data_IF_013961899120
#
_entry.id   IF_013961899120
#
_cell.length_a   1.000
_cell.length_b   1.000
_cell.length_c   1.000
_cell.angle_alpha   90.00
_cell.angle_beta   90.00
_cell.angle_gamma   90.00
#
_symmetry.space_group_name_H-M   'P 1'
#
loop_
_entity.id
_entity.type
_entity.pdbx_description
1 polymer ?
#
# COMPACT_ATOMS: atom_id res chain seq x y z
N UNK A 1 25.01 -20.47 -49.56
CA UNK A 1 25.44 -21.58 -49.96
C UNK A 1 24.01 -22.64 -48.94
N UNK A 2 23.27 -23.26 -49.93
CA UNK A 2 21.99 -24.27 -49.05
C UNK A 2 21.58 -23.92 -48.43
N UNK A 3 20.07 -23.41 -49.03
CA UNK A 3 18.89 -24.50 -49.64
C UNK A 3 18.99 -25.77 -49.37
N UNK A 4 17.69 -26.06 -48.11
CA UNK A 4 17.24 -27.08 -47.80
C UNK A 4 15.77 -27.26 -48.51
N UNK A 5 15.29 -27.93 -49.23
CA UNK A 5 14.46 -28.08 -50.21
C UNK A 5 12.93 -28.70 -49.40
N UNK A 6 12.14 -28.32 -49.42
CA UNK A 6 10.39 -28.79 -49.01
C UNK A 6 9.88 -29.49 -50.05
N UNK A 7 10.39 -30.85 -49.93
CA UNK A 7 9.47 -31.34 -50.52
C UNK A 7 8.15 -32.00 -50.51
N UNK A 8 6.82 -31.05 -50.94
CA UNK A 8 5.81 -31.01 -51.15
C UNK A 8 5.38 -31.69 -52.39
N UNK A 9 5.54 -32.76 -52.86
CA UNK A 9 4.51 -33.50 -54.10
C UNK A 9 3.77 -34.13 -53.71
N UNK A 10 2.29 -34.02 -53.73
CA UNK A 10 1.24 -34.65 -54.11
C UNK A 10 0.23 -33.84 -54.87
N UNK A 11 0.69 -33.84 -56.25
CA UNK A 11 -0.45 -33.34 -57.03
C UNK A 11 -1.77 -34.17 -57.13
N UNK A 12 -3.07 -34.24 -57.00
CA UNK A 12 -4.01 -34.79 -57.98
C UNK A 12 -5.16 -33.33 -58.23
N UNK A 13 -5.88 -32.80 -59.12
CA UNK A 13 -6.60 -32.28 -59.63
C UNK A 13 -7.96 -32.15 -58.62
N UNK A 14 -8.75 -31.05 -58.82
CA UNK A 14 -9.98 -31.31 -58.11
C UNK A 14 -10.86 -31.27 -60.10
N UNK A 15 -11.33 -31.91 -59.83
CA UNK A 15 -12.66 -32.39 -61.54
C UNK A 15 -13.99 -32.52 -60.61
N UNK A 16 -14.87 -31.78 -60.97
CA UNK A 16 -16.16 -31.65 -60.40
C UNK A 16 -16.64 -33.46 -61.13
N UNK A 17 -17.58 -33.48 -59.91
CA UNK A 17 -18.56 -34.46 -60.16
C UNK A 17 -19.38 -34.10 -59.07
N UNK A 18 -20.98 -34.04 -59.63
CA UNK A 18 -22.57 -33.95 -58.48
C UNK A 18 -22.61 -35.78 -58.31
N UNK A 19 -23.15 -35.73 -57.20
CA UNK A 19 -24.25 -36.44 -56.56
C UNK A 19 -23.47 -37.95 -55.59
N UNK A 20 -24.02 -37.61 -54.37
CA UNK A 20 -24.79 -38.71 -53.82
C UNK A 20 -23.33 -38.99 -52.51
N UNK A 21 -23.98 -38.43 -51.35
CA UNK A 21 -23.75 -39.03 -50.09
C UNK A 21 -24.42 -38.21 -48.95
N UNK A 22 -25.36 -37.91 -48.57
CA UNK A 22 -25.98 -37.39 -47.25
C UNK A 22 -26.70 -38.58 -46.41
N UNK A 23 -25.36 -39.34 -46.22
CA UNK A 23 -25.78 -40.51 -45.80
C UNK A 23 -24.26 -41.12 -44.72
N UNK A 24 -23.64 -40.53 -44.42
CA UNK A 24 -22.52 -40.96 -43.15
C UNK A 24 -21.96 -40.39 -42.64
N UNK A 25 -23.17 -39.41 -42.09
CA UNK A 25 -23.01 -39.09 -40.62
C UNK A 25 -23.94 -39.68 -39.27
N UNK A 26 -24.20 -41.22 -39.50
CA UNK A 26 -24.90 -41.70 -38.48
C UNK A 26 -23.74 -42.92 -38.18
N UNK A 27 -22.91 -43.11 -37.26
CA UNK A 27 -22.25 -43.73 -36.70
C UNK A 27 -22.28 -43.28 -35.21
N UNK A 28 -22.29 -44.28 -34.48
CA UNK A 28 -22.03 -43.78 -32.99
C UNK A 28 -21.37 -42.91 -33.08
N UNK A 29 -21.28 -41.57 -32.06
CA UNK A 29 -19.96 -41.05 -31.09
C UNK A 29 -19.44 -41.74 -30.38
N UNK A 30 -18.50 -42.96 -30.47
CA UNK A 30 -17.69 -43.71 -29.77
C UNK A 30 -16.68 -43.19 -28.56
N UNK A 31 -17.26 -42.72 -27.22
CA UNK A 31 -16.73 -42.13 -26.42
C UNK A 31 -15.02 -42.24 -26.64
N UNK A 32 -13.79 -41.76 -27.33
CA UNK A 32 -13.04 -42.47 -27.25
C UNK A 32 -12.45 -43.36 -26.03
N UNK A 33 -12.15 -44.77 -26.16
CA UNK A 33 -11.49 -45.89 -25.36
C UNK A 33 -10.26 -45.22 -24.98
N UNK A 34 -9.82 -45.98 -23.51
CA UNK A 34 -8.49 -45.39 -22.56
C UNK A 34 -7.50 -45.41 -23.70
N UNK A 35 -7.44 -46.56 -24.55
CA UNK A 35 -6.46 -47.48 -25.44
C UNK A 35 -6.07 -46.22 -26.67
N UNK A 36 -7.39 -45.76 -26.76
CA UNK A 36 -7.36 -45.00 -28.23
C UNK A 36 -6.47 -43.33 -27.82
N UNK A 37 -7.39 -42.87 -26.22
CA UNK A 37 -6.53 -41.63 -25.77
C UNK A 37 -5.15 -42.02 -25.61
N UNK A 38 -4.71 -43.04 -25.48
CA UNK A 38 -3.12 -43.32 -25.23
C UNK A 38 -2.30 -43.84 -26.92
N UNK A 39 -2.59 -43.90 -27.50
CA UNK A 39 -2.30 -44.08 -29.14
C UNK A 39 -2.04 -42.47 -29.29
N UNK A 40 -3.33 -41.96 -29.29
CA UNK A 40 -3.20 -40.41 -29.38
C UNK A 40 -1.81 -39.65 -28.66
N UNK A 41 -1.39 -39.68 -27.51
CA UNK A 41 -0.37 -39.71 -26.80
C UNK A 41 0.58 -39.87 -27.10
N UNK A 42 0.60 -41.12 -28.03
CA UNK A 42 2.08 -41.58 -28.37
C UNK A 42 2.50 -41.26 -29.97
N UNK A 43 1.71 -40.83 -30.89
CA UNK A 43 1.76 -40.64 -32.21
C UNK A 43 2.42 -39.36 -32.32
N UNK A 44 2.99 -38.24 -31.09
CA UNK A 44 3.02 -37.22 -31.10
C UNK A 44 4.91 -36.90 -30.53
N UNK A 45 5.20 -38.25 -30.02
CA UNK A 45 6.46 -38.21 -29.56
C UNK A 45 7.43 -39.05 -30.04
N UNK A 46 8.49 -38.50 -30.18
CA UNK A 46 9.99 -39.10 -30.39
C UNK A 46 10.36 -39.67 -29.82
N UNK A 47 11.01 -40.73 -30.06
CA UNK A 47 11.45 -42.16 -29.77
C UNK A 47 12.36 -42.40 -28.35
N UNK A 48 13.12 -40.92 -28.38
CA UNK A 48 13.69 -40.67 -26.69
C UNK A 48 12.83 -40.03 -25.23
N UNK A 49 11.49 -39.89 -26.29
CA UNK A 49 10.43 -39.21 -24.94
C UNK A 49 10.10 -39.96 -24.11
N UNK A 50 10.37 -41.21 -23.84
CA UNK A 50 9.80 -42.12 -22.89
C UNK A 50 11.31 -41.55 -22.01
N UNK A 51 12.01 -42.04 -22.64
CA UNK A 51 13.67 -42.04 -21.90
C UNK A 51 13.84 -40.78 -21.10
N UNK A 52 13.52 -39.43 -21.53
CA UNK A 52 13.79 -37.96 -20.99
C UNK A 52 12.81 -37.47 -19.74
N UNK A 53 11.51 -38.63 -19.80
CA UNK A 53 10.30 -38.28 -18.69
C UNK A 53 11.07 -39.48 -17.20
N UNK A 54 11.58 -40.42 -17.69
CA UNK A 54 12.23 -41.56 -17.16
C UNK A 54 13.04 -40.82 -16.00
N UNK A 55 14.25 -40.21 -17.06
CA UNK A 55 15.63 -39.43 -16.19
C UNK A 55 15.00 -38.44 -15.34
N UNK A 56 14.25 -37.63 -15.96
CA UNK A 56 13.64 -36.98 -15.06
C UNK A 56 12.94 -37.23 -13.81
N UNK A 57 11.89 -38.28 -13.76
CA UNK A 57 11.66 -38.43 -13.07
C UNK A 57 12.37 -39.14 -11.65
N UNK A 58 13.50 -40.02 -12.40
CA UNK A 58 14.08 -40.79 -11.66
C UNK A 58 15.71 -39.40 -10.62
N UNK A 59 16.00 -38.43 -11.53
CA UNK A 59 16.49 -37.17 -11.28
C UNK A 59 15.68 -36.62 -9.89
N UNK A 60 14.50 -36.33 -9.93
CA UNK A 60 13.54 -36.11 -8.93
C UNK A 60 13.55 -36.80 -7.70
N UNK A 61 13.90 -38.13 -7.83
CA UNK A 61 13.79 -39.45 -6.88
C UNK A 61 14.75 -39.07 -5.95
N UNK A 62 15.67 -38.90 -7.02
CA UNK A 62 16.98 -39.33 -6.06
C UNK A 62 17.41 -37.69 -5.06
N UNK A 63 16.88 -36.48 -6.01
CA UNK A 63 16.96 -35.30 -4.89
C UNK A 63 15.84 -35.28 -3.79
N UNK A 64 14.83 -35.99 -3.85
CA UNK A 64 13.92 -36.43 -2.70
C UNK A 64 14.23 -36.76 -1.69
N UNK A 65 15.30 -38.14 -1.81
CA UNK A 65 16.24 -38.96 -1.15
C UNK A 65 17.25 -38.27 -0.67
N UNK A 66 18.10 -37.53 -1.23
CA UNK A 66 18.76 -36.82 -0.86
C UNK A 66 18.54 -35.87 0.32
N UNK A 67 17.41 -34.99 0.24
CA UNK A 67 16.78 -34.16 1.17
C UNK A 67 15.97 -34.53 1.98
N UNK A 68 15.42 -35.91 2.06
CA UNK A 68 15.19 -37.14 3.29
C UNK A 68 16.26 -37.60 4.44
N UNK A 69 17.43 -37.68 3.66
CA UNK A 69 18.70 -37.89 4.16
C UNK A 69 19.09 -36.37 4.97
N UNK A 70 19.26 -35.30 4.11
CA UNK A 70 19.90 -34.25 5.05
C UNK A 70 18.70 -34.24 6.39
N UNK A 71 17.44 -34.34 6.56
CA UNK A 71 17.15 -34.30 7.97
C UNK A 71 16.18 -33.05 6.97
N UNK A 72 15.84 -32.41 6.19
CA UNK A 72 15.05 -31.30 5.48
C UNK A 72 13.58 -32.08 5.67
N UNK A 73 12.78 -32.48 6.69
CA UNK A 73 11.89 -32.10 6.89
C UNK A 73 10.75 -31.15 7.22
N UNK A 74 10.12 -30.74 6.11
CA UNK A 74 9.47 -29.67 6.25
C UNK A 74 8.12 -29.70 7.09
N UNK A 75 8.31 -29.52 8.60
CA UNK A 75 7.47 -29.58 9.82
C UNK A 75 6.68 -27.99 9.66
N UNK A 76 5.19 -28.24 9.73
CA UNK A 76 4.52 -26.99 10.26
C UNK A 76 4.57 -26.45 10.69
N UNK A 77 5.30 -27.23 12.21
CA UNK A 77 5.67 -26.39 13.47
C UNK A 77 6.85 -25.30 13.68
N UNK A 78 6.88 -24.63 12.26
CA UNK A 78 8.04 -23.88 12.25
C UNK A 78 8.85 -23.87 12.96
N UNK A 79 9.35 -24.82 12.67
CA UNK A 79 11.02 -25.02 13.02
C UNK A 79 12.05 -25.13 11.65
N UNK A 80 13.14 -24.00 11.95
CA UNK A 80 13.97 -23.55 10.83
C UNK A 80 15.04 -24.71 10.59
N UNK A 81 15.67 -25.31 9.40
CA UNK A 81 16.44 -26.40 9.04
C UNK A 81 17.53 -26.47 10.31
N UNK A 82 17.92 -27.12 10.64
CA UNK A 82 19.23 -27.67 11.36
C UNK A 82 19.78 -26.98 10.94
N UNK A 83 20.70 -26.81 9.75
CA UNK A 83 21.75 -25.84 8.95
C UNK A 83 21.52 -24.34 8.97
N UNK A 84 20.49 -23.82 9.22
CA UNK A 84 20.18 -22.20 9.80
C UNK A 84 20.15 -21.79 11.33
N UNK A 85 20.05 -22.84 12.07
CA UNK A 85 20.34 -22.71 13.27
C UNK A 85 21.41 -22.20 13.61
N UNK A 86 21.63 -20.66 14.35
CA UNK A 86 22.92 -19.90 14.86
C UNK A 86 22.98 -20.62 16.44
N UNK A 87 23.61 -21.49 16.42
CA UNK A 87 24.44 -22.38 17.20
C UNK A 87 25.51 -21.32 18.36
N UNK A 88 26.12 -19.92 17.65
CA UNK A 88 26.81 -19.84 18.42
C UNK A 88 25.79 -18.37 19.08
N UNK A 89 25.10 -18.07 18.85
CA UNK A 89 23.78 -17.67 19.35
C UNK A 89 23.27 -18.29 20.27
N UNK A 90 22.52 -19.46 20.70
CA UNK A 90 22.05 -20.49 21.17
C UNK A 90 22.68 -20.82 22.23
N UNK A 91 24.25 -20.90 21.97
CA UNK A 91 25.02 -21.32 23.02
C UNK A 91 25.48 -20.15 24.09
N UNK A 92 25.24 -19.02 23.42
CA UNK A 92 25.06 -17.99 24.10
C UNK A 92 24.23 -17.26 25.19
N UNK A 93 23.11 -17.88 24.57
CA UNK A 93 21.55 -17.50 25.23
C UNK A 93 21.55 -18.45 26.30
N UNK A 94 22.13 -19.66 26.29
CA UNK A 94 22.21 -20.93 27.11
C UNK A 94 23.13 -19.83 28.24
N UNK A 95 24.17 -19.50 28.09
CA UNK A 95 25.47 -19.25 28.75
C UNK A 95 25.08 -18.12 29.70
N UNK A 96 24.28 -16.55 29.08
CA UNK A 96 24.72 -15.42 29.45
C UNK A 96 23.25 -14.86 29.95
N UNK A 97 21.99 -15.15 29.26
CA UNK A 97 20.95 -14.58 29.72
C UNK A 97 20.11 -15.59 30.52
N UNK A 98 19.44 -14.96 31.53
CA UNK A 98 18.51 -15.16 32.38
C UNK A 98 17.16 -14.32 32.09
N UNK A 99 16.10 -15.24 31.57
CA UNK A 99 15.34 -14.46 31.18
C UNK A 99 14.69 -13.04 32.04
N UNK A 100 14.66 -11.45 31.40
CA UNK A 100 14.97 -10.76 31.97
C UNK A 100 13.46 -10.07 31.74
N UNK A 101 12.63 -9.60 32.78
CA UNK A 101 11.13 -9.48 32.85
C UNK A 101 11.08 -8.16 32.62
N UNK A 102 9.94 -7.12 31.77
CA UNK A 102 10.05 -6.38 31.05
C UNK A 102 8.92 -5.25 32.59
N UNK A 103 9.62 -4.16 33.02
CA UNK A 103 8.93 -2.97 33.82
C UNK A 103 9.70 -1.82 32.97
N UNK A 104 8.46 -1.14 33.48
CA UNK A 104 8.53 0.22 33.49
C UNK A 104 9.11 1.41 34.59
N UNK A 105 10.37 1.96 34.55
CA UNK A 105 10.57 3.13 34.62
C UNK A 105 9.66 3.72 35.73
N UNK A 106 9.19 4.34 36.64
CA UNK A 106 7.94 5.67 36.71
C UNK A 106 8.77 6.60 37.60
N UNK A 107 9.59 6.71 38.24
CA UNK A 107 10.35 7.50 38.65
C UNK A 107 12.05 7.55 39.51
N UNK A 108 12.48 8.13 39.07
CA UNK A 108 14.04 8.28 39.24
C UNK A 108 14.24 9.71 40.84
N UNK A 109 14.97 8.66 41.76
CA UNK A 109 15.18 8.65 43.24
C UNK A 109 16.77 9.23 43.29
N UNK A 110 17.29 10.10 43.94
CA UNK A 110 18.39 10.67 44.05
C UNK A 110 18.77 10.86 42.32
N UNK A 111 18.37 11.93 41.86
CA UNK A 111 19.39 12.26 40.62
C UNK A 111 20.44 12.91 40.51
N UNK A 112 21.73 12.41 40.21
CA UNK A 112 23.01 12.79 40.74
C UNK A 112 24.07 11.79 41.62
N UNK A 113 23.33 11.47 42.26
CA UNK A 113 24.44 10.71 42.79
C UNK A 113 24.90 9.30 42.81
N UNK A 114 26.48 8.70 43.13
CA UNK A 114 26.76 7.43 43.06
C UNK A 114 25.62 6.21 42.73
N UNK A 115 24.81 6.32 43.53
CA UNK A 115 23.72 5.21 44.07
C UNK A 115 22.40 5.76 43.63
N UNK A 116 22.31 6.38 41.86
CA UNK A 116 20.71 6.70 42.15
C UNK A 116 19.80 5.42 41.96
N UNK A 117 18.67 5.09 42.80
CA UNK A 117 17.70 4.24 42.76
C UNK A 117 16.28 4.86 41.88
N UNK A 118 15.92 3.57 41.35
CA UNK A 118 14.79 4.04 40.37
C UNK A 118 13.95 3.23 40.84
N UNK A 119 12.47 3.81 40.83
CA UNK A 119 11.09 3.49 41.03
C UNK A 119 10.73 2.13 39.80
N UNK A 120 10.75 0.96 39.85
CA UNK A 120 10.10 0.61 38.44
C UNK A 120 8.67 0.16 39.19
N UNK A 121 7.82 -0.21 38.11
CA UNK A 121 6.91 -0.93 38.36
C UNK A 121 6.57 -2.21 37.32
N UNK A 122 6.72 -3.02 37.42
CA UNK A 122 6.37 -4.57 36.89
C UNK A 122 4.65 -4.87 37.04
N UNK A 123 4.40 -5.32 35.68
CA UNK A 123 3.15 -5.57 34.94
C UNK A 123 1.82 -6.16 36.01
N UNK A 124 2.20 -7.23 36.80
CA UNK A 124 1.76 -8.38 37.30
C UNK A 124 1.99 -8.59 38.77
N UNK A 125 3.13 -7.60 39.76
CA UNK A 125 3.24 -7.92 40.79
C UNK A 125 3.08 -6.82 41.55
N UNK A 126 4.16 -5.65 41.58
CA UNK A 126 4.29 -4.08 42.38
C UNK A 126 5.05 -3.49 41.81
N UNK A 127 5.56 -2.07 42.49
CA UNK A 127 6.50 -1.30 42.43
C UNK A 127 7.69 -1.77 43.80
N UNK A 128 8.66 -1.60 42.95
CA UNK A 128 10.15 -1.62 43.53
C UNK A 128 10.61 -0.77 43.39
N UNK A 129 11.93 -0.84 44.56
CA UNK A 129 13.18 0.30 44.20
C UNK A 129 13.94 -0.63 43.82
N UNK A 130 15.06 -0.09 42.73
CA UNK A 130 15.82 -0.84 41.84
C UNK A 130 17.24 -0.14 42.27
N UNK A 131 18.45 -1.00 42.45
CA UNK A 131 19.87 -0.47 41.70
C UNK A 131 20.01 -0.43 40.07
N UNK A 132 20.99 0.22 39.37
CA UNK A 132 21.35 -0.36 37.89
C UNK A 132 22.06 -1.61 38.01
N UNK A 133 22.13 -2.01 37.61
CA UNK A 133 23.07 -3.59 36.61
C UNK A 133 24.29 -2.38 36.27
N UNK A 134 25.57 -3.50 36.56
CA UNK A 134 26.35 -3.56 35.45
C UNK A 134 26.74 -2.90 34.57
N UNK A 135 25.71 -3.08 33.45
CA UNK A 135 25.81 -3.11 31.79
C UNK A 135 25.16 -1.81 31.54
N UNK A 136 24.70 -0.75 32.63
CA UNK A 136 23.71 0.43 32.06
C UNK A 136 24.51 1.29 32.82
N UNK A 137 24.31 2.56 31.96
CA UNK A 137 24.66 4.10 32.87
C UNK A 137 23.39 4.84 33.45
N UNK A 138 23.41 5.50 34.44
CA UNK A 138 22.37 6.41 34.96
C UNK A 138 21.71 7.58 34.17
N UNK A 139 22.84 7.67 33.02
CA UNK A 139 22.26 8.61 31.62
C UNK A 139 21.28 8.11 31.03
N UNK A 140 20.98 6.88 30.60
CA UNK A 140 20.70 5.52 29.63
C UNK A 140 19.17 5.80 30.34
N UNK A 141 18.25 6.00 31.72
CA UNK A 141 17.19 5.79 31.55
C UNK A 141 17.00 6.88 32.05
N UNK A 142 15.43 7.12 31.35
CA UNK A 142 14.24 8.17 31.27
C UNK A 142 13.19 7.41 32.37
N UNK A 143 12.54 8.69 33.32
CA UNK A 143 11.10 8.25 33.23
C UNK A 143 9.87 7.71 32.29
N UNK A 144 9.70 6.95 32.97
CA UNK A 144 8.77 6.23 31.78
C UNK A 144 9.43 5.48 30.64
N UNK A 145 10.54 4.96 30.51
CA UNK A 145 11.40 4.13 29.93
C UNK A 145 10.96 2.61 30.44
N UNK A 146 10.79 1.49 29.30
CA UNK A 146 10.73 0.31 29.35
C UNK A 146 12.17 -0.32 30.02
N UNK A 147 12.12 -0.70 30.94
CA UNK A 147 13.57 -1.26 31.22
C UNK A 147 13.38 -2.80 31.40
N UNK A 148 14.20 -4.14 30.91
CA UNK A 148 14.65 -5.32 30.79
C UNK A 148 14.97 -5.35 32.84
N UNK A 149 14.74 -5.80 33.49
CA UNK A 149 14.98 -6.48 34.56
C UNK A 149 15.21 -7.54 35.32
N UNK A 150 16.41 -7.86 36.18
CA UNK A 150 16.48 -9.59 36.23
C UNK A 150 15.48 -10.73 37.10
N UNK A 151 14.95 -11.14 37.33
CA UNK A 151 13.91 -11.75 38.16
C UNK A 151 14.00 -11.96 39.64
N UNK A 152 15.71 -12.04 40.05
CA UNK A 152 15.96 -12.47 40.74
C UNK A 152 16.77 -11.80 42.16
N UNK A 153 17.66 -10.59 41.26
CA UNK A 153 17.82 -9.20 42.27
C UNK A 153 17.47 -8.41 41.60
N UNK A 154 16.23 -8.04 41.00
CA UNK A 154 15.56 -7.24 40.37
C UNK A 154 16.54 -5.42 39.96
N UNK A 155 17.38 -5.73 39.32
CA UNK A 155 18.30 -4.96 39.04
C UNK A 155 18.20 -4.73 37.38
N UNK A 156 17.92 -3.15 37.05
CA UNK A 156 18.14 -2.88 35.40
C UNK A 156 18.96 -3.57 34.91
N UNK A 157 19.02 -4.16 33.53
CA UNK A 157 20.15 -4.47 33.08
C UNK A 157 20.10 -3.82 31.68
N UNK A 158 19.12 -3.69 31.12
CA UNK A 158 19.05 -3.11 29.91
C UNK A 158 17.83 -2.01 29.24
N UNK A 159 17.81 -0.69 29.14
CA UNK A 159 16.47 -0.32 28.71
C UNK A 159 16.30 -0.44 27.19
N UNK A 160 14.61 -0.95 27.22
CA UNK A 160 14.07 -1.38 26.50
C UNK A 160 13.50 -0.11 25.30
N UNK A 161 12.97 -0.54 24.04
CA UNK A 161 12.53 0.42 23.42
C UNK A 161 10.74 1.10 24.04
N UNK A 162 10.23 1.99 23.92
CA UNK A 162 9.49 2.19 24.47
C UNK A 162 8.27 1.32 23.57
N UNK A 163 6.75 1.25 24.54
CA UNK A 163 5.71 0.21 24.05
C UNK A 163 5.17 1.20 22.36
N UNK A 164 5.53 0.50 21.51
CA UNK A 164 4.72 1.20 20.20
C UNK A 164 3.39 0.42 20.26
N UNK A 165 2.23 0.38 20.25
CA UNK A 165 1.12 -0.69 20.09
C UNK A 165 1.65 -0.95 18.40
N UNK A 166 1.09 -2.79 18.59
CA UNK A 166 0.77 -2.96 17.03
C UNK A 166 0.13 -2.84 16.28
N UNK A 167 -0.73 -2.60 16.35
CA UNK A 167 -1.96 -1.76 15.55
C UNK A 167 -1.46 -0.08 14.73
N UNK A 168 -0.87 0.30 15.71
CA UNK A 168 -0.31 2.09 14.98
C UNK A 168 0.80 1.19 13.90
N UNK A 169 1.86 -0.20 14.52
CA UNK A 169 2.90 -0.23 13.43
C UNK A 169 2.35 -1.11 12.56
N UNK A 170 1.10 -1.28 11.93
CA UNK A 170 0.52 -2.17 11.11
C UNK A 170 -0.07 -0.59 9.87
N UNK A 171 -0.38 0.00 10.79
CA UNK A 171 -0.56 1.46 9.65
C UNK A 171 0.52 2.14 9.02
N UNK A 172 1.97 1.49 9.38
CA UNK A 172 2.75 1.75 8.76
C UNK A 172 3.06 1.20 7.37
N UNK A 173 3.26 2.06 6.06
CA UNK A 173 3.24 0.79 5.10
C UNK A 173 4.92 0.82 4.72
N UNK A 174 5.96 -0.04 5.26
CA UNK A 174 7.07 -0.26 5.17
C UNK A 174 7.26 -0.23 3.94
N UNK A 175 6.56 -0.62 2.56
CA UNK A 175 6.71 -1.06 1.03
C UNK A 175 6.56 0.51 0.37
N UNK A 176 7.60 0.86 -0.47
CA UNK A 176 7.17 2.21 -1.07
C UNK A 176 6.10 2.09 -1.79
N UNK A 177 5.41 2.43 -2.41
CA UNK A 177 4.17 2.64 -3.23
C UNK A 177 4.81 3.27 -4.83
N UNK A 178 4.69 1.73 -5.44
CA UNK A 178 4.99 1.48 -7.22
C UNK A 178 4.17 2.38 -8.09
N UNK A 179 3.53 3.52 -7.26
CA UNK A 179 3.15 4.89 -8.14
C UNK A 179 4.25 5.65 -8.57
N UNK A 180 4.07 6.12 -9.72
CA UNK A 180 5.24 7.39 -10.31
C UNK A 180 4.33 8.58 -10.80
N UNK A 181 4.90 10.02 -10.23
CA UNK A 181 4.45 10.88 -11.06
C UNK A 181 3.63 11.29 -12.80
N UNK A 182 4.86 10.16 -13.10
CA UNK A 182 3.80 9.95 -14.54
C UNK A 182 2.77 9.20 -14.85
N UNK A 183 2.19 8.68 -13.80
CA UNK A 183 0.67 8.10 -13.64
C UNK A 183 -0.15 8.71 -13.43
N UNK A 184 0.17 9.85 -12.62
CA UNK A 184 -0.61 11.01 -12.57
C UNK A 184 -0.86 11.95 -13.58
N UNK A 185 -1.89 12.16 -14.50
CA UNK A 185 -2.53 12.74 -15.53
C UNK A 185 -3.19 13.72 -15.34
N UNK A 186 -3.39 15.28 -15.61
CA UNK A 186 -3.92 16.33 -15.76
C UNK A 186 -4.32 17.13 -14.54
N UNK A 187 -3.30 17.11 -13.85
CA UNK A 187 -3.22 17.52 -12.38
C UNK A 187 -1.88 18.58 -12.29
N UNK A 188 -1.47 19.02 -13.67
CA UNK A 188 0.28 19.36 -13.35
C UNK A 188 0.75 20.60 -12.43
N UNK A 189 -0.26 21.58 -11.68
CA UNK A 189 -0.07 22.76 -10.79
C UNK A 189 -0.55 22.37 -9.66
N UNK A 190 -1.14 21.04 -9.14
CA UNK A 190 -1.61 20.44 -8.08
C UNK A 190 -0.58 19.65 -7.50
N UNK A 191 -0.05 19.17 -8.28
CA UNK A 191 1.30 18.55 -8.16
C UNK A 191 2.40 19.17 -7.82
N UNK A 192 2.57 20.20 -8.75
CA UNK A 192 3.76 21.30 -8.63
C UNK A 192 3.97 21.88 -6.96
N UNK A 193 2.18 22.45 -6.65
CA UNK A 193 2.30 22.86 -5.06
C UNK A 193 2.67 21.49 -4.35
N UNK A 194 2.82 20.57 -4.37
CA UNK A 194 2.26 19.32 -3.88
C UNK A 194 3.87 18.72 -3.23
N UNK A 195 4.98 19.24 -5.12
CA UNK A 195 6.36 18.78 -4.62
C UNK A 195 7.06 20.00 -4.29
N UNK A 196 6.70 20.80 -4.09
CA UNK A 196 6.83 22.11 -3.48
C UNK A 196 6.81 22.15 -1.87
N UNK A 197 5.50 21.19 -1.20
CA UNK A 197 5.41 21.33 0.08
C UNK A 197 6.08 20.16 1.15
N UNK A 198 6.02 19.36 -0.06
CA UNK A 198 6.80 17.94 0.44
C UNK A 198 8.38 17.33 0.22
N UNK A 199 8.38 17.46 -1.40
CA UNK A 199 9.42 17.55 -1.94
C UNK A 199 10.96 18.07 -1.20
N UNK A 200 10.60 19.30 -2.25
CA UNK A 200 11.91 20.48 -1.74
C UNK A 200 12.26 20.18 0.14
N UNK A 201 11.75 20.58 1.09
CA UNK A 201 11.89 20.44 2.58
C UNK A 201 12.73 19.28 2.61
N UNK A 202 12.00 18.17 2.35
CA UNK A 202 13.24 16.73 2.12
C UNK A 202 14.55 16.26 1.65
N UNK A 203 14.19 17.46 0.54
CA UNK A 203 15.58 17.55 -0.44
C UNK A 203 16.94 17.82 -0.24
N UNK A 204 16.43 19.30 -0.45
CA UNK A 204 16.64 20.37 -0.17
C UNK A 204 16.79 21.49 1.23
N UNK A 205 16.99 20.77 2.55
CA UNK A 205 16.66 21.84 3.67
C UNK A 205 17.62 23.04 3.89
N UNK A 206 18.28 23.34 3.08
CA UNK A 206 19.45 24.24 2.88
C UNK A 206 18.75 25.30 2.30
N UNK A 207 17.91 25.38 1.13
CA UNK A 207 17.12 26.87 0.84
C UNK A 207 16.52 27.28 1.85
N UNK A 208 15.52 26.25 2.25
CA UNK A 208 14.83 27.27 3.53
C UNK A 208 15.76 27.76 4.91
N UNK A 209 16.48 27.21 5.08
CA UNK A 209 17.72 27.35 5.78
C UNK A 209 18.44 28.92 5.75
N UNK A 210 19.06 29.08 4.29
CA UNK A 210 19.65 30.17 4.06
C UNK A 210 18.70 31.33 3.74
N UNK A 211 17.30 31.24 3.08
CA UNK A 211 16.43 32.06 3.16
C UNK A 211 15.85 32.26 4.30
N UNK A 212 15.98 31.60 5.92
CA UNK A 212 15.64 31.72 7.05
C UNK A 212 13.60 31.85 6.74
N UNK A 213 13.31 30.93 5.95
CA UNK A 213 11.85 30.77 6.42
C UNK A 213 11.50 29.29 6.57
N UNK A 214 11.20 29.21 7.83
CA UNK A 214 10.20 27.97 8.19
C UNK A 214 9.47 27.51 6.84
N UNK A 215 9.72 25.92 6.48
CA UNK A 215 9.12 24.89 5.42
C UNK A 215 7.39 25.02 6.12
N UNK A 216 6.22 24.77 5.05
CA UNK A 216 4.84 24.93 6.03
C UNK A 216 4.82 23.13 6.00
N UNK A 217 4.64 23.32 7.18
CA UNK A 217 4.11 22.04 7.73
C UNK A 217 2.98 20.96 7.43
N UNK A 218 1.78 21.02 6.90
CA UNK A 218 0.38 20.55 6.89
C UNK A 218 0.29 20.79 4.62
N UNK A 219 -0.47 20.03 4.29
CA UNK A 219 -1.33 20.07 2.99
C UNK A 219 -2.39 19.47 3.67
N UNK A 220 -3.70 20.15 2.86
CA UNK A 220 -4.84 19.65 2.28
C UNK A 220 -5.36 19.64 1.37
N UNK A 221 -5.62 18.54 0.39
CA UNK A 221 -5.84 17.69 -0.57
C UNK A 221 -7.38 17.78 -0.29
N UNK A 222 -8.13 18.66 -0.85
CA UNK A 222 -9.48 18.40 -1.50
C UNK A 222 -9.81 18.16 -3.14
N UNK A 223 -11.25 17.72 -3.26
CA UNK A 223 -11.92 17.74 -4.82
C UNK A 223 -12.58 16.61 -4.56
N UNK A 224 -13.28 16.51 -5.79
CA UNK A 224 -14.52 15.77 -5.97
C UNK A 224 -13.31 14.05 -5.51
N UNK A 225 -14.71 13.46 -5.86
CA UNK A 225 -13.87 12.01 -6.01
C UNK A 225 -13.30 10.99 -7.22
N UNK A 226 -12.15 10.59 -7.25
CA UNK A 226 -11.76 10.16 -8.20
C UNK A 226 -10.78 11.19 -9.35
N UNK A 227 -10.63 12.22 -8.16
CA UNK A 227 -9.63 12.93 -8.92
C UNK A 227 -8.12 12.60 -8.52
N UNK A 228 -7.89 11.72 -8.43
CA UNK A 228 -6.31 11.14 -7.94
C UNK A 228 -5.43 11.69 -6.72
N UNK A 229 -6.45 12.18 -5.47
CA UNK A 229 -5.75 12.44 -4.14
C UNK A 229 -5.12 11.23 -3.71
N UNK A 230 -5.54 10.32 -3.60
CA UNK A 230 -4.93 9.29 -3.03
C UNK A 230 -3.85 8.94 -3.97
N UNK A 231 -3.64 9.07 -5.38
CA UNK A 231 -2.17 8.40 -6.46
C UNK A 231 -1.68 9.49 -6.30
N UNK A 232 -1.85 10.80 -5.64
CA UNK A 232 -0.56 11.81 -5.55
C UNK A 232 -0.06 11.41 -4.40
N UNK A 233 -0.53 11.35 -3.54
CA UNK A 233 -0.17 11.24 -2.09
C UNK A 233 1.13 9.59 -1.87
N UNK A 234 0.55 8.94 -2.75
CA UNK A 234 1.23 7.85 -3.12
C UNK A 234 2.50 8.04 -4.19
N UNK A 235 2.48 8.74 -5.26
CA UNK A 235 3.31 9.36 -6.05
C UNK A 235 4.50 9.90 -5.05
N UNK A 236 3.93 10.98 -4.50
CA UNK A 236 5.04 11.61 -3.66
C UNK A 236 5.87 10.90 -2.21
N UNK A 237 5.22 9.91 -1.86
CA UNK A 237 6.05 8.86 -0.65
C UNK A 237 7.04 8.09 -1.52
N UNK A 238 6.70 7.83 -3.07
CA UNK A 238 7.82 6.77 -3.48
C UNK A 238 9.19 8.01 -3.89
N UNK A 239 8.82 8.87 -4.39
CA UNK A 239 9.75 9.92 -4.72
C UNK A 239 10.37 10.33 -3.22
N UNK A 240 10.38 10.45 -2.52
CA UNK A 240 10.39 10.79 -1.09
C UNK A 240 11.31 10.50 -0.30
N UNK A 241 11.42 9.14 -0.47
CA UNK A 241 12.29 7.96 0.46
C UNK A 241 11.88 8.10 1.68
N UNK A 242 11.10 8.58 2.17
CA UNK A 242 10.95 8.69 3.46
C UNK A 242 9.87 8.26 3.89
N UNK A 243 9.32 8.14 5.29
CA UNK A 243 8.52 6.62 6.04
C UNK A 243 7.28 7.23 5.93
N UNK A 244 6.57 6.68 5.33
CA UNK A 244 4.74 6.86 4.54
C UNK A 244 4.09 6.17 5.67
N UNK A 245 3.42 6.89 6.29
CA UNK A 245 2.32 6.15 7.70
C UNK A 245 0.72 6.66 6.61
N UNK A 246 0.72 5.56 6.18
CA UNK A 246 -0.85 6.08 5.60
C UNK A 246 -2.25 5.38 6.98
N UNK A 247 -2.82 6.34 7.15
CA UNK A 247 -3.95 6.08 8.24
C UNK A 247 -5.25 6.62 7.23
N UNK A 248 -6.23 5.58 7.76
CA UNK A 248 -7.80 5.68 6.95
C UNK A 248 -8.55 6.50 8.10
N UNK A 249 -9.19 7.27 8.00
CA UNK A 249 -10.23 8.72 8.82
C UNK A 249 -10.77 7.30 9.62
N UNK A 250 -11.80 6.52 8.74
CA UNK A 250 -12.62 5.29 9.53
C UNK A 250 -11.47 4.36 10.83
N UNK A 251 -10.64 4.16 10.46
CA UNK A 251 -9.80 3.13 11.44
C UNK A 251 -9.78 4.14 12.43
N UNK A 252 -9.64 5.17 12.91
CA UNK A 252 -9.89 5.76 14.23
C UNK A 252 -10.49 5.86 14.61
N UNK A 253 -11.89 5.72 14.60
CA UNK A 253 -13.04 5.33 14.73
C UNK A 253 -13.21 4.19 15.72
N UNK A 254 -13.10 3.88 16.81
CA UNK A 254 -13.03 2.55 17.52
C UNK A 254 -14.35 3.03 18.56
N UNK A 255 -14.15 1.47 18.84
CA UNK A 255 -15.64 0.87 19.94
C UNK A 255 -15.33 1.51 21.47
N UNK A 256 -13.97 1.60 22.08
CA UNK A 256 -13.90 1.84 23.24
C UNK A 256 -13.31 3.54 23.29
N UNK A 257 -13.96 3.93 24.27
CA UNK A 257 -13.43 5.77 24.66
C UNK A 257 -12.57 6.42 24.87
N UNK A 258 -11.78 6.73 23.70
CA UNK A 258 -10.66 7.82 23.89
C UNK A 258 -9.41 6.21 23.25
N UNK A 259 -9.79 5.47 22.83
CA UNK A 259 -8.71 4.45 21.85
C UNK A 259 -8.36 5.17 20.82
N UNK A 260 -9.23 5.91 19.93
CA UNK A 260 -9.03 6.49 18.73
C UNK A 260 -7.65 7.78 19.11
N UNK A 261 -8.35 8.45 20.32
CA UNK A 261 -6.73 9.67 20.52
C UNK A 261 -5.88 8.95 21.13
N UNK A 262 -5.38 8.08 21.59
CA UNK A 262 -4.53 6.92 22.13
C UNK A 262 -3.54 7.25 20.70
N UNK A 263 -4.23 6.13 20.21
CA UNK A 263 -3.70 5.86 18.88
C UNK A 263 -3.17 6.55 18.08
N UNK A 264 -4.15 8.25 17.75
CA UNK A 264 -2.97 9.38 17.62
C UNK A 264 -2.08 9.68 18.07
N UNK A 265 -1.87 9.44 19.47
CA UNK A 265 -0.94 10.10 20.02
C UNK A 265 0.66 9.02 19.79
N UNK A 266 0.29 7.93 19.74
CA UNK A 266 1.69 6.45 19.71
C UNK A 266 1.73 6.95 18.16
N UNK A 267 0.87 7.09 17.61
CA UNK A 267 1.49 7.52 16.16
C UNK A 267 2.36 8.49 15.28
N UNK A 268 1.73 10.01 16.22
CA UNK A 268 2.71 10.85 16.04
C UNK A 268 4.14 10.62 17.06
N UNK A 269 4.04 9.91 18.24
CA UNK A 269 5.03 9.51 18.54
C UNK A 269 6.46 8.96 17.84
N UNK A 270 5.68 7.47 16.98
CA UNK A 270 6.43 6.91 16.04
C UNK A 270 6.98 7.75 15.30
N UNK A 271 6.18 8.80 14.65
CA UNK A 271 6.45 8.77 13.81
C UNK A 271 7.65 10.52 14.06
N UNK A 272 7.44 10.98 15.00
CA UNK A 272 8.91 11.48 15.94
C UNK A 272 10.13 11.06 16.00
N UNK A 273 10.08 9.61 16.81
CA UNK A 273 11.44 9.20 16.66
C UNK A 273 12.28 8.51 15.33
N UNK A 274 11.27 8.50 14.08
CA UNK A 274 11.66 8.28 12.64
C UNK A 274 12.54 10.08 12.52
N UNK A 275 13.81 10.14 11.38
CA UNK A 275 13.87 11.17 10.98
C UNK A 275 13.55 11.88 10.20
N UNK A 276 12.62 11.21 9.25
CA UNK A 276 11.86 12.24 8.11
C UNK A 276 10.62 11.24 7.88
N UNK A 277 9.03 11.52 8.03
CA UNK A 277 8.53 10.72 7.92
C UNK A 277 6.91 12.01 7.08
N UNK A 278 6.29 11.25 6.24
CA UNK A 278 4.89 11.49 5.45
C UNK A 278 3.82 11.03 6.46
N UNK A 279 3.16 11.64 7.13
CA UNK A 279 1.71 10.82 7.97
C UNK A 279 0.56 11.36 6.68
N UNK A 280 -0.02 10.44 6.11
CA UNK A 280 -0.93 10.67 5.14
C UNK A 280 -2.13 9.90 6.10
N UNK A 281 -3.27 11.37 6.24
CA UNK A 281 -4.61 10.77 6.44
C UNK A 281 -5.53 10.68 5.00
N UNK A 282 -5.64 9.83 4.52
CA UNK A 282 -7.05 9.96 3.93
C UNK A 282 -8.58 9.69 4.28
N UNK A 283 -9.44 10.74 3.77
CA UNK A 283 -10.89 9.96 3.86
C UNK A 283 -11.44 10.45 5.68
N UNK A 284 -10.55 11.51 5.58
CA UNK A 284 -10.56 13.11 6.99
C UNK A 284 -12.17 13.45 7.70
N UNK A 285 -12.96 13.77 6.49
CA UNK A 285 -14.32 13.81 6.91
C UNK A 285 -15.03 13.11 7.37
N UNK A 286 -14.58 11.46 7.69
CA UNK A 286 -14.59 10.46 8.64
C UNK A 286 -14.42 11.27 10.55
N UNK A 287 -13.74 11.52 10.36
CA UNK A 287 -13.30 12.02 11.89
C UNK A 287 -13.27 13.81 11.67
N UNK A 288 -13.47 14.51 10.95
CA UNK A 288 -13.04 15.84 10.89
C UNK A 288 -14.60 16.78 11.11
N UNK A 289 -15.54 16.12 11.11
CA UNK A 289 -17.08 16.65 10.99
C UNK A 289 -17.21 17.55 12.27
N UNK A 290 -17.61 18.70 12.04
CA UNK A 290 -17.71 19.67 12.23
C UNK A 290 -18.83 19.91 13.29
N UNK A 291 -18.50 20.49 14.65
CA UNK A 291 -19.81 20.17 16.02
C UNK A 291 -21.29 20.48 15.25
N UNK A 292 -21.99 19.38 14.96
CA UNK A 292 -23.10 19.61 15.23
C UNK A 292 -23.61 20.01 16.21
N UNK A 293 -24.18 20.75 16.92
CA UNK A 293 -25.26 20.99 17.98
C UNK A 293 -26.52 19.94 18.25
N UNK A 294 -26.64 18.97 17.46
CA UNK A 294 -28.01 17.95 18.10
C UNK A 294 -27.03 16.90 18.97
N UNK A 295 -27.75 16.85 20.39
CA UNK A 295 -27.15 16.51 21.76
C UNK A 295 -27.38 15.17 21.61
N UNK A 296 -27.52 14.46 20.89
CA UNK A 296 -28.12 13.43 21.27
C UNK A 296 -27.55 11.98 20.14
N UNK A 297 -25.91 12.04 20.89
CA UNK A 297 -24.70 10.73 20.49
C UNK A 297 -23.82 10.63 21.34
N UNK A 298 -23.49 9.74 22.11
CA UNK A 298 -22.43 9.87 23.37
C UNK A 298 -21.10 9.62 21.70
N UNK A 299 -21.27 8.74 20.63
CA UNK A 299 -20.56 8.55 19.68
C UNK A 299 -19.46 9.39 18.98
N UNK A 300 -20.49 10.57 18.75
CA UNK A 300 -19.59 12.09 18.47
C UNK A 300 -18.80 12.51 19.21
N UNK A 301 -18.79 12.81 20.69
CA UNK A 301 -18.05 12.69 21.17
C UNK A 301 -16.83 12.48 21.10
N UNK A 302 -16.91 11.16 20.98
CA UNK A 302 -15.13 10.27 20.58
C UNK A 302 -14.53 10.51 19.59
N UNK A 303 -15.73 10.89 18.29
CA UNK A 303 -14.95 11.45 16.69
C UNK A 303 -14.07 12.33 17.30
N UNK A 304 -15.02 13.47 18.20
CA UNK A 304 -14.20 15.06 18.25
C UNK A 304 -13.19 14.96 18.92
N UNK A 305 -13.18 14.00 19.80
CA UNK A 305 -12.45 14.02 21.29
C UNK A 305 -10.44 12.98 20.24
N UNK A 306 -11.06 12.59 19.28
CA UNK A 306 -10.20 11.90 18.19
C UNK A 306 -9.23 13.00 17.77
N UNK A 307 -10.14 13.87 17.01
CA UNK A 307 -9.68 14.99 16.18
C UNK A 307 -9.24 16.25 16.72
N UNK A 308 -9.28 16.37 18.05
CA UNK A 308 -9.11 17.72 18.74
C UNK A 308 -7.65 16.80 19.18
N UNK A 309 -7.49 15.49 19.16
CA UNK A 309 -6.10 15.02 19.50
C UNK A 309 -5.26 15.24 18.53
N UNK A 310 -5.80 14.80 17.32
CA UNK A 310 -4.96 15.46 15.63
C UNK A 310 -4.62 16.97 15.50
N UNK A 311 -5.31 17.71 16.39
CA UNK A 311 -5.26 19.35 16.24
C UNK A 311 -4.25 19.44 17.36
N UNK A 312 -4.23 18.53 18.47
CA UNK A 312 -3.22 19.09 19.74
C UNK A 312 -2.15 18.67 18.91
N UNK A 313 -1.53 17.51 18.34
CA UNK A 313 -0.15 16.72 17.63
C UNK A 313 -0.18 17.87 16.72
N UNK A 314 -1.07 18.27 16.26
CA UNK A 314 -0.35 19.67 15.30
C UNK A 314 0.14 20.86 15.40
N UNK A 315 -0.25 21.29 16.91
CA UNK A 315 -0.23 22.31 17.30
C UNK A 315 0.71 22.13 18.19
N UNK A 316 1.54 21.17 18.67
CA UNK A 316 1.79 21.03 20.14
C UNK A 316 3.46 21.91 20.15
N UNK A 317 3.07 22.19 21.44
CA UNK A 317 4.48 23.26 21.73
C UNK A 317 6.13 22.59 21.60
N UNK A 318 6.41 21.67 21.00
CA UNK A 318 7.75 20.89 20.87
C UNK A 318 7.47 21.06 19.22
N UNK A 319 8.50 21.54 19.09
CA UNK A 319 8.96 21.99 17.91
C UNK A 319 9.01 20.75 16.65
N UNK A 320 7.95 20.52 15.71
CA UNK A 320 7.66 19.45 14.97
C UNK A 320 9.13 19.24 14.45
N UNK A 321 9.36 18.14 14.31
CA UNK A 321 11.02 17.39 13.85
C UNK A 321 10.14 17.71 12.41
N UNK A 322 10.90 16.93 11.13
CA UNK A 322 10.98 16.28 9.64
C UNK A 322 9.78 16.15 9.62
N UNK A 323 8.37 16.20 10.20
CA UNK A 323 7.12 15.21 9.96
C UNK A 323 6.03 16.25 9.03
N UNK A 324 5.87 16.14 8.08
CA UNK A 324 4.91 16.26 6.96
C UNK A 324 3.41 15.63 7.36
N UNK A 325 2.40 16.49 7.15
CA UNK A 325 1.10 16.13 7.35
C UNK A 325 0.48 16.41 6.26
N UNK A 326 -0.02 15.02 5.19
CA UNK A 326 -0.44 15.15 4.25
C UNK A 326 -2.14 14.87 4.67
N UNK A 327 -3.30 15.45 4.68
CA UNK A 327 -4.81 15.75 4.24
C UNK A 327 -5.64 15.50 3.37
N UNK A 328 -5.97 14.44 3.12
CA UNK A 328 -7.03 14.10 1.78
C UNK A 328 -8.97 14.11 2.43
N UNK A 329 -9.44 15.12 1.86
CA UNK A 329 -10.93 15.14 1.89
C UNK A 329 -11.62 15.19 0.66
N UNK A 330 -12.68 14.60 0.59
CA UNK A 330 -14.01 14.70 -0.54
C UNK A 330 -14.37 16.13 -0.27
N UNK A 331 -14.84 16.59 0.87
CA UNK A 331 -15.69 17.39 1.60
C UNK A 331 -15.11 18.24 2.66
N UNK A 332 -14.20 19.45 1.79
CA UNK A 332 -13.81 20.30 3.03
C UNK A 332 -15.10 21.11 3.36
N UNK A 333 -16.47 21.09 3.42
CA UNK A 333 -17.45 21.57 4.27
C UNK A 333 -17.82 21.19 5.50
N UNK A 334 -17.46 19.79 5.64
CA UNK A 334 -17.47 19.15 6.72
C UNK A 334 -16.65 19.15 8.06
N UNK A 335 -15.39 19.65 7.40
CA UNK A 335 -14.05 20.11 8.66
C UNK A 335 -14.44 20.90 9.40
N UNK A 336 -13.34 21.01 11.07
CA UNK A 336 -13.63 21.63 11.71
C UNK A 336 -12.88 23.11 11.44
N UNK A 337 -13.30 24.26 11.48
CA UNK A 337 -13.16 25.38 11.13
C UNK A 337 -10.90 25.42 12.11
N UNK A 338 -11.06 24.45 13.37
CA UNK A 338 -9.64 24.96 13.92
C UNK A 338 -8.75 23.82 13.29
N UNK A 339 -8.79 22.69 12.15
CA UNK A 339 -7.99 22.18 11.35
C UNK A 339 -7.54 23.15 10.43
N UNK A 340 -8.83 24.24 9.80
CA UNK A 340 -8.32 24.89 8.86
C UNK A 340 -7.53 26.25 8.86
N UNK A 341 -7.12 26.45 10.08
CA UNK A 341 -6.21 27.43 10.75
C UNK A 341 -4.81 27.09 10.18
N UNK A 342 -4.64 28.54 9.58
CA UNK A 342 -2.90 28.31 8.87
C UNK A 342 -2.13 28.35 10.56
N UNK A 343 -1.14 27.64 10.34
CA UNK A 343 0.12 27.06 11.26
C UNK A 343 -0.40 25.27 11.45
N UNK A 344 -1.12 24.74 10.63
CA UNK A 344 -1.84 23.24 10.80
C UNK A 344 -1.39 23.03 9.40
N UNK A 345 -2.72 23.54 8.33
CA UNK A 345 -2.67 23.02 7.49
C UNK A 345 -2.62 24.45 6.41
N UNK A 346 -1.22 24.39 6.47
CA UNK A 346 -0.58 25.88 5.87
C UNK A 346 -1.34 26.03 4.22
N UNK A 347 -1.11 24.85 3.46
CA UNK A 347 -1.37 24.86 1.93
C UNK A 347 -2.62 23.98 1.55
N UNK A 348 -3.89 24.50 0.89
CA UNK A 348 -5.03 23.94 0.35
C UNK A 348 -4.37 23.37 -1.34
N UNK A 349 -4.59 22.24 -1.54
CA UNK A 349 -4.43 22.00 -2.64
C UNK A 349 -5.61 21.73 -3.20
N UNK A 350 -6.29 22.23 -4.02
CA UNK A 350 -7.63 21.64 -4.97
C UNK A 350 -6.71 21.06 -5.99
N UNK A 351 -7.73 19.64 -5.84
CA UNK A 351 -8.28 18.91 -7.10
C UNK A 351 -9.41 19.19 -8.40
N UNK A 352 -9.06 20.01 -9.48
CA UNK A 352 -10.48 19.78 -10.42
C UNK A 352 -10.62 18.62 -11.16
N UNK A 353 -11.70 18.96 -11.76
CA UNK A 353 -11.65 18.43 -13.22
C UNK A 353 -10.42 18.32 -13.94
N UNK A 354 -10.14 17.20 -14.89
CA UNK A 354 -9.09 17.20 -15.61
C UNK A 354 -9.83 18.40 -16.83
N UNK A 355 -8.98 19.13 -17.29
CA UNK A 355 -9.10 19.33 -18.85
C UNK A 355 -8.69 18.89 -19.92
N UNK A 356 -9.36 19.56 -21.53
CA UNK A 356 -8.86 18.30 -21.82
C UNK A 356 -7.47 18.29 -22.12
N UNK A 357 -6.41 18.86 -22.22
CA UNK A 357 -5.01 18.37 -22.44
C UNK A 357 -4.81 17.30 -20.82
N UNK A 358 -5.52 17.40 -19.87
CA UNK A 358 -5.20 16.48 -18.74
C UNK A 358 -6.29 14.77 -19.03
N UNK A 359 -6.95 15.27 -19.06
CA UNK A 359 -8.07 14.29 -20.11
C UNK A 359 -7.05 13.04 -21.15
N UNK A 360 -6.57 13.88 -21.95
CA UNK A 360 -5.76 13.23 -23.17
C UNK A 360 -4.96 12.40 -22.93
N UNK A 361 -4.19 12.98 -21.46
CA UNK A 361 -2.87 12.56 -20.84
C UNK A 361 -3.46 11.26 -20.01
N UNK A 362 -4.51 11.03 -19.41
CA UNK A 362 -5.11 10.34 -18.31
C UNK A 362 -5.52 9.11 -19.13
N UNK A 363 -5.89 9.42 -20.72
CA UNK A 363 -6.00 8.33 -21.19
C UNK A 363 -5.21 7.62 -21.71
N UNK A 364 -4.02 8.39 -22.79
CA UNK A 364 -2.50 7.97 -22.58
C UNK A 364 -2.14 6.72 -21.78
N UNK A 365 -1.81 7.13 -20.50
CA UNK A 365 -1.67 6.79 -19.17
C UNK A 365 -2.04 5.25 -19.34
N UNK A 366 -3.52 5.35 -19.26
CA UNK A 366 -4.13 3.84 -19.11
C UNK A 366 -3.97 3.20 -20.49
N UNK A 367 -4.03 3.71 -21.43
CA UNK A 367 -3.69 2.89 -22.76
C UNK A 367 -2.09 2.60 -23.24
N UNK A 368 -1.24 2.91 -22.41
CA UNK A 368 -0.26 2.42 -22.42
C UNK A 368 0.21 0.50 -22.29
N UNK A 369 -0.66 0.19 -21.44
CA UNK A 369 -1.07 -0.67 -21.13
C UNK A 369 -1.77 -1.93 -22.29
N UNK A 370 -2.62 -1.10 -22.73
CA UNK A 370 -3.87 -1.68 -23.24
C UNK A 370 -2.81 -2.11 -24.99
N UNK A 371 -3.57 -3.07 -25.38
CA UNK A 371 -2.93 -3.70 -27.17
C UNK A 371 -4.14 -2.68 -27.89
N UNK A 372 -3.83 -1.11 -27.88
CA UNK A 372 -4.30 0.05 -29.05
C UNK A 372 -4.15 -0.01 -30.89
N UNK A 373 -4.90 0.33 -31.32
CA UNK A 373 -4.56 0.31 -32.65
C UNK A 373 -3.57 1.43 -32.92
N UNK A 374 -2.71 1.51 -33.72
CA UNK A 374 -1.60 2.99 -33.91
C UNK A 374 -2.53 4.69 -34.46
N UNK A 375 -4.08 4.32 -35.21
CA UNK A 375 -4.59 5.09 -35.37
C UNK A 375 -5.77 5.59 -34.52
N UNK A 376 -5.69 5.25 -32.95
CA UNK A 376 -6.35 5.48 -32.20
C UNK A 376 -6.18 6.90 -31.95
N UNK A 377 -6.96 7.70 -32.09
CA UNK A 377 -7.04 9.35 -31.88
C UNK A 377 -7.56 9.70 -30.21
N UNK A 378 -7.05 9.49 -29.13
CA UNK A 378 -7.10 10.18 -28.24
C UNK A 378 -7.90 11.73 -27.85
N UNK A 379 -7.58 12.30 -28.40
CA UNK A 379 -8.20 13.81 -28.65
C UNK A 379 -9.42 13.54 -28.48
N UNK A 380 -9.99 13.05 -30.10
CA UNK A 380 -11.41 13.08 -30.30
C UNK A 380 -12.01 12.12 -29.20
N UNK A 381 -11.55 11.26 -28.23
CA UNK A 381 -12.29 10.93 -27.07
C UNK A 381 -12.21 11.53 -25.66
N UNK A 382 -11.51 12.58 -25.66
CA UNK A 382 -11.46 13.30 -24.59
C UNK A 382 -12.23 14.51 -24.63
N UNK A 383 -12.71 14.72 -26.06
CA UNK A 383 -13.87 15.93 -26.54
C UNK A 383 -15.29 15.53 -26.11
N UNK A 384 -15.29 14.21 -26.33
CA UNK A 384 -17.05 13.46 -26.23
C UNK A 384 -17.07 12.86 -24.99
N UNK A 385 -15.94 13.48 -23.71
CA UNK A 385 -15.80 13.28 -22.19
C UNK A 385 -15.79 14.50 -21.49
N UNK A 386 -17.00 15.38 -21.72
CA UNK A 386 -17.23 16.41 -20.65
C UNK A 386 -17.03 16.53 -18.96
N UNK A 387 -16.84 16.93 -18.38
CA UNK A 387 -16.63 16.76 -16.77
C UNK A 387 -16.06 15.78 -16.74
N UNK A 388 -15.56 15.15 -17.12
CA UNK A 388 -15.23 13.53 -16.62
C UNK A 388 -14.25 13.44 -15.31
N UNK A 389 -14.27 12.52 -14.11
CA UNK A 389 -13.15 11.82 -13.51
C UNK A 389 -12.24 11.37 -13.98
N UNK A 390 -10.78 11.52 -13.03
CA UNK A 390 -9.97 10.36 -13.66
C UNK A 390 -9.67 8.93 -13.63
N UNK A 391 -10.73 8.40 -12.13
CA UNK A 391 -11.62 7.25 -12.33
C UNK A 391 -12.42 6.67 -13.67
N UNK A 392 -13.28 7.92 -14.31
CA UNK A 392 -14.65 7.81 -14.76
C UNK A 392 -13.59 7.52 -16.18
N UNK A 393 -12.51 7.62 -16.86
CA UNK A 393 -11.34 7.63 -17.52
C UNK A 393 -10.86 6.43 -17.69
N UNK A 394 -10.09 5.77 -16.17
CA UNK A 394 -9.70 4.79 -16.85
C UNK A 394 -11.15 3.45 -16.67
N UNK A 395 -11.92 3.59 -16.57
CA UNK A 395 -13.76 3.08 -16.74
C UNK A 395 -13.98 2.92 -17.71
N UNK A 396 -13.51 3.91 -19.03
CA UNK A 396 -14.09 3.66 -20.50
C UNK A 396 -12.81 2.92 -21.11
N UNK A 397 -10.93 3.40 -20.31
CA UNK A 397 -10.36 2.27 -21.07
C UNK A 397 -10.60 0.89 -20.46
N UNK A 398 -10.81 1.00 -19.37
CA UNK A 398 -11.95 -0.53 -19.48
C UNK A 398 -12.82 -1.62 -19.95
N UNK A 399 -13.52 -0.65 -20.13
CA UNK A 399 -14.68 -0.98 -21.07
C UNK A 399 -14.39 -1.27 -22.28
N UNK A 400 -13.61 -0.16 -22.82
CA UNK A 400 -13.30 -0.47 -24.35
C UNK A 400 -12.31 -1.48 -24.61
N UNK A 401 -11.71 -2.24 -23.67
CA UNK A 401 -10.98 -3.29 -23.43
C UNK A 401 -12.09 -4.47 -23.28
N UNK A 402 -13.00 -4.67 -22.95
CA UNK A 402 -13.97 -5.64 -22.69
C UNK A 402 -15.02 -5.56 -23.97
N UNK A 403 -15.37 -4.53 -24.46
CA UNK A 403 -15.94 -4.40 -25.95
C UNK A 403 -14.82 -5.06 -26.90
N UNK A 404 -13.75 -5.40 -26.95
CA UNK A 404 -12.70 -5.93 -27.95
C UNK A 404 -12.83 -7.84 -27.49
N UNK A 405 -12.82 -7.74 -26.06
CA UNK A 405 -12.75 -9.30 -25.37
C UNK A 405 -14.17 -9.64 -25.70
N UNK A 406 -15.20 -9.28 -25.57
CA UNK A 406 -16.41 -9.80 -26.35
C UNK A 406 -16.76 -9.99 -28.16
N UNK A 407 -15.77 -8.66 -28.59
CA UNK A 407 -16.39 -8.99 -30.01
C UNK A 407 -14.92 -10.16 -30.45
N UNK A 408 -13.92 -11.33 -29.65
CA UNK A 408 -12.90 -12.13 -29.64
C UNK A 408 -12.05 -11.18 -30.45
N UNK A 409 -11.54 -10.07 -30.30
CA UNK A 409 -10.18 -9.24 -30.72
C UNK A 409 -8.94 -8.93 -29.95
N UNK A 410 -8.06 -9.13 -30.25
CA UNK A 410 -6.60 -8.58 -29.64
C UNK A 410 -6.29 -7.67 -29.52
N UNK A 411 -6.98 -6.62 -30.27
CA UNK A 411 -6.52 -5.15 -30.51
C UNK A 411 -8.08 -4.38 -29.83
N UNK A 412 -7.50 -3.56 -29.09
CA UNK A 412 -8.77 -2.31 -29.45
C UNK A 412 -8.84 -1.14 -29.89
N UNK A 413 -10.07 -1.06 -30.79
CA UNK A 413 -10.37 0.17 -31.95
C UNK A 413 -11.07 1.29 -31.97
N UNK A 414 -10.72 2.45 -32.54
CA UNK A 414 -11.29 3.76 -32.22
C UNK A 414 -13.06 3.91 -31.79
N UNK A 415 -13.24 2.71 -32.54
CA UNK A 415 -14.65 2.28 -32.32
C UNK A 415 -15.20 1.76 -31.25
N UNK A 416 -14.40 0.81 -30.41
CA UNK A 416 -14.59 0.13 -29.03
C UNK A 416 -14.33 2.05 -27.80
N UNK A 417 -13.49 2.82 -27.80
CA UNK A 417 -13.60 3.55 -27.09
C UNK A 417 -14.90 4.81 -27.59
N UNK A 418 -15.81 4.72 -28.67
CA UNK A 418 -16.52 5.70 -28.86
C UNK A 418 -17.77 4.54 -28.33
N UNK A 419 -18.07 3.29 -27.93
CA UNK A 419 -19.10 2.55 -27.47
C UNK A 419 -18.77 2.60 -25.68
N UNK A 420 -17.81 3.00 -25.21
CA UNK A 420 -17.21 2.25 -24.48
C UNK A 420 -17.71 3.58 -23.28
N UNK A 421 -17.46 5.19 -24.04
CA UNK A 421 -17.66 6.41 -23.82
C UNK A 421 -19.18 6.64 -23.85
N UNK A 422 -20.01 6.02 -25.13
CA UNK A 422 -21.36 6.36 -24.68
C UNK A 422 -21.89 5.56 -23.33
N UNK A 423 -21.27 4.24 -23.76
CA UNK A 423 -21.64 3.14 -21.98
C UNK A 423 -21.66 3.96 -20.95
N UNK A 424 -20.19 4.46 -20.68
CA UNK A 424 -19.58 5.00 -19.43
C UNK A 424 -20.64 6.19 -19.10
N UNK A 425 -20.03 7.39 -20.00
CA UNK A 425 -20.69 8.52 -19.78
C UNK A 425 -21.87 8.97 -19.46
N UNK A 426 -22.60 8.01 -21.40
CA UNK A 426 -24.31 8.90 -20.73
C UNK A 426 -24.83 7.38 -20.08
N UNK A 427 -24.56 6.56 -19.81
CA UNK A 427 -25.10 5.46 -19.08
C UNK A 427 -24.90 5.71 -17.58
N UNK A 428 -23.88 6.45 -17.15
CA UNK A 428 -23.49 6.55 -15.09
C UNK A 428 -23.87 7.79 -15.16
N UNK A 429 -24.13 8.66 -16.21
CA UNK A 429 -24.66 10.06 -15.83
C UNK A 429 -25.67 10.02 -15.07
N UNK A 430 -26.38 9.18 -14.44
CA UNK A 430 -27.86 8.48 -13.20
C UNK A 430 -27.13 8.46 -12.56
N UNK A 431 -26.18 7.90 -12.61
CA UNK A 431 -25.25 7.67 -10.77
C UNK A 431 -23.89 8.76 -10.76
N UNK A 432 -23.86 9.24 -11.64
CA UNK A 432 -22.58 10.27 -11.32
C UNK A 432 -22.90 11.08 -9.98
N UNK A 433 -21.72 10.93 -9.25
CA UNK A 433 -21.51 11.79 -7.89
C UNK A 433 -20.85 12.96 -8.02
N UNK A 434 -20.39 13.36 -9.58
CA UNK A 434 -19.56 14.84 -9.69
C UNK A 434 -20.33 16.10 -9.47
N UNK A 435 -21.58 15.58 -9.82
CA UNK A 435 -22.68 17.29 -9.75
C UNK A 435 -22.83 17.20 -8.22
N UNK A 436 -22.97 16.54 -7.45
CA UNK A 436 -23.20 16.48 -5.88
C UNK A 436 -21.85 16.88 -5.14
N UNK A 437 -20.75 16.44 -5.51
CA UNK A 437 -19.60 17.02 -4.95
C UNK A 437 -18.99 18.50 -5.15
N UNK A 438 -19.35 18.35 -6.46
CA UNK A 438 -18.74 19.98 -7.18
C UNK A 438 -19.62 20.77 -5.78
N UNK A 439 -20.79 20.68 -5.45
CA UNK A 439 -21.09 22.15 -4.71
C UNK A 439 -20.48 22.37 -3.57
N UNK A 440 -19.51 21.44 -3.01
CA UNK A 440 -18.45 21.66 -1.92
C UNK A 440 -17.44 21.75 -2.10
N UNK A 441 -16.63 21.54 -3.35
CA UNK A 441 -15.07 22.05 -3.71
C UNK A 441 -15.30 23.29 -4.68
#
# INVERSE_FOLDING_TARGET
MAVGECQTSNSKSYDEGEDGESDLLAGPETVLDDGDIALLKTYGLGPYSRVIKQVENDIKKAQKAVNDLIGIKESDTGLSLPSLWDLVSDKQMMQEEQPLQVARCTKIINAGEEEAKYMINVKQIAKFVVGLGEKVAPTDIEEGMRVGVDRTKYAIQIPLPPKIDPTVSLMTVEDKPDVTYDDVGGAKDALEKLREVVELPLLHPERFVNLGIDPPKGVLLYGPPGTGKTLSARAVANRTDACFIRVIGSELVQKYVGEGARMVRELFTMARSKKACIVFFDEVDAIGGARSSSEEGGTDNEVQRTMLQIVTELDGFDPRGNIKVLMATNRPDTLDPALMRPGRLDRKVEFNLPELEGRTQILKIHAKSMNCDRGIRFELVSRLCPNTTGAELRSVCTEAGMFAIRARRKSVSEKDFLESVNKVIKGYKKFSSTPKYMVYN
#
